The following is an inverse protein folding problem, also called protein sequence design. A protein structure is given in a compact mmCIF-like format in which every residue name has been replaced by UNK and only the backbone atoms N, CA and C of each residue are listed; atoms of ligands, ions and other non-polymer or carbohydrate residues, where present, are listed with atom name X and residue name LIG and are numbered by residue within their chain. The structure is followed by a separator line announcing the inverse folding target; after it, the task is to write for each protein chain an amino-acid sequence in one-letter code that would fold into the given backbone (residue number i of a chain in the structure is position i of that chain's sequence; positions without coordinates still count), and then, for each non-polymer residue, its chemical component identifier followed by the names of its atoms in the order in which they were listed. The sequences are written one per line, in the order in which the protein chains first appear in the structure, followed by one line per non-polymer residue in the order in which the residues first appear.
data_IF_836032723057
#
_entry.id   IF_836032723057
#
_cell.length_a   1.000
_cell.length_b   1.000
_cell.length_c   1.000
_cell.angle_alpha   90.00
_cell.angle_beta   90.00
_cell.angle_gamma   90.00
#
_symmetry.space_group_name_H-M   'P 1'
#
loop_
_entity.id
_entity.type
_entity.pdbx_description
1 polymer ?
#
# COMPACT_ATOMS: atom_id res chain seq x y z
N UNK A 1 -11.98 0.32 2.49
CA UNK A 1 -10.90 -0.31 1.97
C UNK A 1 -11.59 -0.89 0.55
N UNK A 2 -10.61 -1.62 0.01
CA UNK A 2 -10.77 -2.01 -1.65
C UNK A 2 -11.79 -3.51 -1.66
N UNK A 3 -12.50 -3.30 -2.40
CA UNK A 3 -12.77 -5.06 -2.98
C UNK A 3 -11.59 -5.87 -3.18
N UNK A 4 -11.79 -7.01 -2.68
CA UNK A 4 -11.43 -8.21 -2.09
C UNK A 4 -10.36 -8.74 -3.68
N UNK A 5 -10.98 -9.25 -4.62
CA UNK A 5 -10.87 -8.93 -6.15
C UNK A 5 -9.94 -7.69 -6.91
N UNK A 6 -10.12 -6.50 -6.17
CA UNK A 6 -9.57 -5.70 -6.98
C UNK A 6 -8.15 -5.89 -6.30
N UNK A 7 -8.23 -5.48 -5.08
CA UNK A 7 -7.03 -5.29 -4.48
C UNK A 7 -5.71 -6.39 -4.86
N UNK A 8 -6.50 -7.82 -5.18
CA UNK A 8 -5.20 -8.70 -5.53
C UNK A 8 -4.87 -8.72 -6.68
N UNK A 9 -5.82 -8.48 -7.99
CA UNK A 9 -5.64 -7.79 -9.39
C UNK A 9 -4.59 -6.51 -9.45
N UNK A 10 -4.70 -5.62 -8.96
CA UNK A 10 -4.27 -4.42 -8.55
C UNK A 10 -2.73 -5.07 -7.84
N UNK A 11 -2.50 -5.44 -6.93
CA UNK A 11 -1.94 -5.82 -6.30
C UNK A 11 -0.52 -6.96 -6.97
N UNK A 12 -1.32 -7.83 -7.90
CA UNK A 12 -0.61 -8.62 -9.09
C UNK A 12 -0.14 -7.75 -9.89
N UNK A 13 -0.81 -6.90 -10.43
CA UNK A 13 -0.57 -6.10 -11.15
C UNK A 13 1.06 -5.16 -11.12
N UNK A 14 1.02 -4.50 -9.55
CA UNK A 14 1.98 -3.86 -9.02
C UNK A 14 3.23 -4.91 -9.01
N UNK A 15 3.25 -6.02 -8.86
CA UNK A 15 4.35 -6.93 -8.72
C UNK A 15 4.59 -7.50 -9.81
N UNK A 16 4.15 -7.04 -11.04
CA UNK A 16 4.68 -7.25 -12.53
C UNK A 16 5.07 -6.07 -13.20
N UNK A 17 4.63 -5.01 -12.69
CA UNK A 17 5.38 -3.42 -12.99
C UNK A 17 5.68 -2.77 -11.84
N UNK A 18 6.61 -3.85 -10.65
CA UNK A 18 7.01 -3.07 -9.26
C UNK A 18 7.59 -1.51 -9.68
N UNK A 19 6.96 -0.11 -9.39
CA UNK A 19 7.75 1.30 -8.99
C UNK A 19 7.93 1.60 -10.19
N UNK A 20 7.15 0.80 -11.43
CA UNK A 20 7.52 1.86 -13.21
C UNK A 20 6.46 2.80 -13.51
N UNK A 21 7.08 4.07 -13.67
CA UNK A 21 6.22 4.96 -14.25
C UNK A 21 4.92 4.78 -15.21
N UNK A 22 3.83 5.20 -14.84
CA UNK A 22 2.29 4.70 -15.92
C UNK A 22 2.23 3.49 -16.43
N UNK A 23 2.98 2.43 -15.14
CA UNK A 23 2.53 1.41 -15.54
C UNK A 23 2.33 0.41 -14.09
N UNK A 24 2.75 0.25 -13.13
CA UNK A 24 2.52 0.33 -11.44
C UNK A 24 1.41 1.21 -10.85
N UNK A 25 0.13 0.12 -10.87
CA UNK A 25 -0.86 0.50 -10.22
C UNK A 25 -1.38 1.38 -8.50
N UNK A 26 0.50 0.67 -8.20
CA UNK A 26 0.59 0.99 -7.00
C UNK A 26 1.60 1.56 -6.58
N UNK A 27 2.11 2.80 -7.66
CA UNK A 27 3.12 3.58 -7.48
C UNK A 27 2.35 4.80 -6.36
N UNK A 28 3.85 4.81 -5.27
CA UNK A 28 3.51 6.01 -4.41
C UNK A 28 5.06 6.74 -5.01
N UNK A 29 4.66 7.95 -6.05
CA UNK A 29 5.51 8.90 -6.31
C UNK A 29 6.50 9.47 -4.80
N UNK A 30 7.80 9.66 -5.56
CA UNK A 30 8.46 11.07 -5.02
C UNK A 30 7.15 12.30 -4.65
N UNK A 31 7.29 12.44 -3.05
CA UNK A 31 6.77 13.82 -2.84
C UNK A 31 7.34 15.15 -3.67
N UNK A 32 6.66 16.02 -4.31
CA UNK A 32 7.37 16.94 -4.93
C UNK A 32 7.41 18.40 -3.88
N UNK A 33 6.89 18.21 -2.46
CA UNK A 33 7.08 19.36 -1.54
C UNK A 33 6.55 18.55 0.01
N UNK A 34 7.08 19.33 1.05
CA UNK A 34 6.76 19.01 2.37
C UNK A 34 5.06 18.93 2.25
N UNK A 35 4.61 19.84 2.32
CA UNK A 35 2.98 19.53 2.17
C UNK A 35 2.28 18.96 1.42
N UNK A 36 3.12 18.20 -0.03
CA UNK A 36 3.07 16.69 -0.43
C UNK A 36 2.91 15.65 -0.03
N UNK A 37 3.88 15.83 1.20
CA UNK A 37 4.56 14.30 2.14
C UNK A 37 3.55 14.40 2.77
N UNK A 38 2.98 15.38 3.63
CA UNK A 38 2.62 15.21 4.87
C UNK A 38 0.87 14.68 4.34
N UNK A 39 0.20 15.35 3.00
CA UNK A 39 -0.83 15.54 2.68
C UNK A 39 -1.03 13.33 2.60
N UNK A 40 0.00 12.82 1.76
CA UNK A 40 0.32 11.52 1.73
C UNK A 40 0.04 10.94 3.14
N UNK A 41 1.26 11.43 3.77
CA UNK A 41 0.90 10.68 5.25
C UNK A 41 -0.26 10.83 6.02
N UNK A 42 -1.09 11.79 5.89
CA UNK A 42 -2.43 11.89 6.45
C UNK A 42 -3.78 10.87 6.46
N UNK A 43 -3.21 9.91 5.09
CA UNK A 43 -4.18 8.84 4.70
C UNK A 43 -5.60 9.48 4.25
N UNK A 44 -5.54 11.10 3.99
CA UNK A 44 -6.77 11.32 3.78
C UNK A 44 -6.87 11.13 2.13
N UNK A 45 -5.88 11.02 1.60
CA UNK A 45 -5.79 11.16 -0.28
C UNK A 45 -6.59 8.94 -0.39
N UNK A 46 -5.64 8.52 0.74
CA UNK A 46 -6.45 7.07 0.18
C UNK A 46 -7.71 6.44 1.05
N UNK A 47 -8.21 7.45 1.82
CA UNK A 47 -9.59 7.29 2.44
C UNK A 47 -10.69 7.86 1.26
N UNK A 48 -10.35 8.97 0.99
CA UNK A 48 -11.11 9.69 -0.51
C UNK A 48 -11.14 8.71 -2.06
N UNK A 49 -10.03 8.22 -2.21
CA UNK A 49 -9.62 7.70 -3.19
C UNK A 49 -10.56 6.26 -3.40
N UNK A 50 -10.70 5.45 -2.44
CA UNK A 50 -10.90 4.16 -1.83
C UNK A 50 -12.56 4.55 -1.55
N UNK A 51 -12.97 5.34 -0.98
CA UNK A 51 -14.18 5.45 -0.71
C UNK A 51 -14.87 6.14 -1.57
N UNK A 52 -14.78 6.84 -2.88
CA UNK A 52 -15.33 6.85 -3.88
C UNK A 52 -15.13 6.26 -4.98
N UNK A 53 -13.98 5.51 -4.96
CA UNK A 53 -13.92 4.36 -5.31
C UNK A 53 -14.89 3.36 -5.62
N UNK A 54 -14.99 2.93 -3.88
CA UNK A 54 -16.39 1.67 -4.09
C UNK A 54 -17.56 2.37 -4.42
N UNK A 55 -17.83 3.57 -3.91
CA UNK A 55 -19.17 4.57 -5.34
C UNK A 55 -19.68 4.12 -6.32
N UNK A 56 -18.00 4.55 -6.77
CA UNK A 56 -18.06 4.51 -8.87
C UNK A 56 -18.18 3.25 -8.60
N UNK A 57 -17.55 2.04 -8.46
CA UNK A 57 -17.33 0.87 -8.61
C UNK A 57 -19.23 0.44 -8.30
N UNK A 58 -19.74 0.78 -7.36
CA UNK A 58 -20.77 0.10 -7.08
C UNK A 58 -22.56 0.19 -8.25
N UNK A 59 -22.39 1.73 -8.54
CA UNK A 59 -23.08 1.56 -10.02
C UNK A 59 -22.20 1.75 -11.75
N UNK A 60 -21.46 0.17 -10.97
CA UNK A 60 -21.11 0.05 -12.54
C UNK A 60 -19.63 0.22 -13.31
N UNK A 61 -19.67 1.33 -12.69
CA UNK A 61 -18.26 2.41 -13.22
C UNK A 61 -16.95 1.80 -12.91
N UNK A 62 -15.97 1.58 -14.01
CA UNK A 62 -14.23 0.63 -13.73
C UNK A 62 -13.55 2.13 -14.63
N UNK A 63 -12.50 2.75 -13.86
CA UNK A 63 -11.56 3.17 -14.81
C UNK A 63 -11.05 2.91 -15.48
N UNK A 64 -10.18 3.34 -16.62
CA UNK A 64 -9.33 2.65 -17.68
C UNK A 64 -7.90 1.70 -17.02
N UNK A 65 -7.39 2.70 -16.05
CA UNK A 65 -6.63 1.59 -15.06
C UNK A 65 -6.89 0.41 -14.46
N UNK A 66 -8.05 0.15 -13.96
CA UNK A 66 -8.70 -0.96 -13.90
C UNK A 66 -9.18 -1.71 -14.59
N UNK A 67 -9.70 -1.19 -15.85
CA UNK A 67 -10.15 -2.35 -16.84
C UNK A 67 -8.94 -2.50 -17.62
N UNK A 68 -7.36 -2.40 -17.11
CA UNK A 68 -6.38 -2.17 -17.90
C UNK A 68 -5.25 -3.55 -16.19
N UNK A 69 -5.98 -3.56 -15.25
CA UNK A 69 -5.32 -4.70 -14.49
C UNK A 69 -6.32 -5.66 -14.27
N UNK A 70 -7.48 -5.26 -14.03
CA UNK A 70 -8.78 -6.27 -13.69
C UNK A 70 -9.35 -7.29 -15.22
N UNK A 71 -9.09 -8.43 -14.95
CA UNK A 71 -9.10 -9.18 -16.23
C UNK A 71 -11.08 -9.29 -16.67
N UNK A 72 -11.34 -9.55 -18.06
CA UNK A 72 -13.00 -9.38 -18.07
C UNK A 72 -13.56 -9.78 -17.32
N UNK A 73 -13.74 -11.45 -17.19
CA UNK A 73 -14.29 -12.25 -15.90
C UNK A 73 -14.98 -11.88 -15.04
N UNK A 74 -13.55 -10.89 -14.48
CA UNK A 74 -13.85 -10.83 -12.94
C UNK A 74 -14.43 -9.30 -12.77
N UNK A 75 -14.68 -8.55 -13.80
CA UNK A 75 -14.80 -7.30 -13.60
C UNK A 75 -16.69 -6.74 -13.08
N UNK A 76 -17.13 -7.82 -13.32
CA UNK A 76 -18.73 -8.37 -12.58
C UNK A 76 -18.64 -8.53 -11.37
N UNK A 77 -17.87 -9.15 -10.85
CA UNK A 77 -17.65 -9.74 -9.64
C UNK A 77 -17.16 -8.52 -8.89
N UNK A 78 -16.25 -8.05 -9.14
CA UNK A 78 -15.42 -6.55 -8.77
C UNK A 78 -16.59 -5.50 -8.52
N UNK A 79 -17.05 -5.19 -9.30
CA UNK A 79 -18.25 -4.41 -9.21
C UNK A 79 -19.72 -5.07 -8.05
N UNK A 80 -19.87 -6.45 -8.09
CA UNK A 80 -20.80 -6.87 -7.19
C UNK A 80 -20.20 -7.09 -5.59
N UNK A 81 -18.69 -7.25 -5.18
CA UNK A 81 -18.34 -6.59 -3.81
C UNK A 81 -18.64 -5.50 -4.06
N UNK A 82 -18.33 -4.38 -4.47
CA UNK A 82 -17.83 -2.54 -3.90
C UNK A 82 -19.79 -2.86 -3.59
N UNK A 83 -20.70 -3.32 -4.11
CA UNK A 83 -21.99 -3.14 -3.75
C UNK A 83 -22.30 -3.85 -2.55
N UNK A 84 -21.66 -4.77 -2.19
CA UNK A 84 -21.81 -5.73 -0.86
C UNK A 84 -20.87 -5.08 0.19
N UNK A 85 -20.25 -4.25 -0.45
CA UNK A 85 -19.22 -3.66 0.79
C UNK A 85 -20.20 -2.09 0.80
N UNK A 86 -20.20 -1.68 0.27
CA UNK A 86 -21.44 -0.47 0.47
C UNK A 86 -22.70 -0.79 1.17
N UNK A 87 -23.33 -1.68 1.19
CA UNK A 87 -24.36 -2.07 1.97
C UNK A 87 -23.96 -2.20 3.73
N UNK A 88 -22.56 -3.18 3.24
CA UNK A 88 -22.09 -3.08 5.07
C UNK A 88 -21.81 -2.22 5.46
N UNK A 89 -20.97 -1.05 4.99
CA UNK A 89 -20.79 -0.16 5.78
C UNK A 89 -21.89 1.31 6.04
N UNK A 90 -23.19 0.87 5.13
CA UNK A 90 -24.42 1.72 5.52
C UNK A 90 -24.92 0.69 6.66
N UNK A 91 -24.87 -0.62 6.60
CA UNK A 91 -25.78 -1.30 8.14
C UNK A 91 -24.66 -1.00 9.35
N UNK A 92 -23.48 -0.64 9.16
CA UNK A 92 -22.75 -0.34 10.06
C UNK A 92 -22.90 0.82 10.79
N UNK A 93 -22.57 1.96 9.87
CA UNK A 93 -23.04 3.62 10.17
C UNK A 93 -24.07 3.13 11.06
N UNK A 94 -25.79 2.25 10.78
CA UNK A 94 -26.62 3.06 11.38
C UNK A 94 -26.24 1.92 12.39
N UNK A 95 -25.94 0.62 12.57
CA UNK A 95 -25.22 0.13 13.63
C UNK A 95 -25.20 1.05 15.11
N UNK A 96 -24.23 2.05 14.22
CA UNK A 96 -23.34 2.80 15.08
C UNK A 96 -24.32 4.37 15.61
N UNK A 97 -24.95 4.47 14.95
CA UNK A 97 -26.38 5.40 14.91
C UNK A 97 -27.20 5.25 16.28
N UNK A 98 -27.57 3.91 16.26
CA UNK A 98 -28.26 3.39 16.92
C UNK A 98 -27.54 2.38 18.36
N UNK A 99 -26.68 2.68 18.58
CA UNK A 99 -25.70 2.83 19.91
C UNK A 99 -24.85 1.72 19.85
N UNK A 100 -24.52 0.65 18.88
CA UNK A 100 -23.39 0.22 18.86
C UNK A 100 -22.31 0.88 18.80
N UNK A 101 -21.77 1.71 19.57
CA UNK A 101 -20.54 2.15 19.59
C UNK A 101 -19.41 1.20 19.65
N UNK A 102 -19.27 -0.13 20.12
CA UNK A 102 -18.26 -1.01 19.89
C UNK A 102 -17.79 -1.00 18.74
N UNK A 103 -18.64 -0.74 17.78
CA UNK A 103 -17.96 -0.41 16.07
C UNK A 103 -17.34 0.50 15.74
N UNK A 104 -17.23 1.70 16.37
CA UNK A 104 -16.38 2.79 16.23
C UNK A 104 -15.11 2.74 17.16
N UNK A 105 -15.46 2.02 18.04
CA UNK A 105 -13.67 1.74 19.24
C UNK A 105 -12.69 0.99 18.86
N UNK A 106 -13.88 -0.52 18.30
CA UNK A 106 -12.70 -0.76 18.18
C UNK A 106 -12.45 -1.47 16.71
N UNK A 107 -13.71 -0.58 15.39
CA UNK A 107 -13.07 -0.81 14.52
C UNK A 107 -12.70 0.33 13.76
N UNK A 108 -13.45 0.96 13.75
CA UNK A 108 -13.93 2.08 13.12
C UNK A 108 -12.58 3.58 13.66
N UNK A 109 -12.49 3.61 14.52
CA UNK A 109 -11.07 4.47 15.46
C UNK A 109 -9.78 3.97 14.81
N UNK A 110 -9.89 2.75 15.25
CA UNK A 110 -8.00 1.79 15.24
C UNK A 110 -8.15 1.74 13.52
N UNK A 111 -8.87 1.84 12.69
CA UNK A 111 -8.42 1.76 11.03
C UNK A 111 -8.18 3.01 10.50
N UNK A 112 -8.97 4.54 11.07
CA UNK A 112 -8.73 5.46 10.63
C UNK A 112 -7.29 5.85 10.92
N UNK A 113 -6.88 5.66 12.37
CA UNK A 113 -5.69 6.21 13.18
C UNK A 113 -4.35 4.71 12.35
N UNK A 114 -4.90 3.97 11.91
CA UNK A 114 -3.67 3.30 10.84
C UNK A 114 -3.39 3.37 10.01
N UNK A 115 -4.09 4.48 8.80
CA UNK A 115 -3.94 4.27 7.85
C UNK A 115 -2.42 5.27 7.82
N UNK A 116 -2.31 6.44 8.72
CA UNK A 116 -1.29 7.32 8.44
C UNK A 116 0.16 6.57 9.17
N UNK A 117 -0.06 5.42 10.27
CA UNK A 117 0.89 4.75 9.98
C UNK A 117 1.20 3.67 8.79
N UNK A 118 0.29 2.88 8.21
CA UNK A 118 0.38 2.51 7.15
C UNK A 118 1.04 3.40 5.89
N UNK A 119 0.76 4.66 5.81
CA UNK A 119 1.40 5.60 4.71
C UNK A 119 2.87 6.07 5.10
N UNK A 120 3.25 5.89 6.40
CA UNK A 120 4.43 5.94 6.59
C UNK A 120 5.55 4.88 6.93
N UNK A 121 4.66 3.83 6.69
CA UNK A 121 5.70 2.53 6.16
C UNK A 121 5.68 2.19 5.14
N UNK A 122 4.68 2.29 3.83
CA UNK A 122 4.92 1.93 2.65
C UNK A 122 5.68 3.27 1.76
N UNK A 123 5.46 3.99 2.12
CA UNK A 123 6.47 5.40 1.98
C UNK A 123 7.88 4.98 1.64
N UNK A 124 8.21 3.86 2.66
CA UNK A 124 9.92 3.63 2.99
C UNK A 124 10.09 2.46 2.10
N UNK A 125 9.39 2.03 0.95
CA UNK A 125 9.24 0.56 0.48
C UNK A 125 10.13 0.61 -0.49
N UNK A 126 9.31 1.67 -2.10
CA UNK A 126 9.64 2.21 -3.40
C UNK A 126 10.23 2.93 -3.24
N UNK A 127 9.87 4.68 -2.31
CA UNK A 127 9.97 5.86 -2.82
C UNK A 127 11.77 6.02 -2.57
N UNK A 128 12.09 6.29 -3.67
CA UNK A 128 13.48 7.37 -3.86
C UNK A 128 14.16 5.57 -4.88
N UNK A 129 13.55 4.57 -5.21
CA UNK A 129 13.95 3.21 -5.25
C UNK A 129 13.90 3.46 -7.37
N UNK A 130 15.09 2.81 -8.15
CA UNK A 130 15.00 2.57 -9.52
C UNK A 130 13.50 2.24 -9.73
N UNK A 131 12.98 3.57 -10.84
CA UNK A 131 12.39 2.87 -11.99
C UNK A 131 12.44 1.98 -13.17
N UNK A 132 13.04 0.97 -12.65
CA UNK A 132 12.99 -0.29 -13.63
C UNK A 132 12.65 -1.48 -13.32
N UNK A 133 12.67 -2.67 -14.25
CA UNK A 133 11.91 -3.96 -13.78
C UNK A 133 12.54 -4.66 -13.29
N UNK A 134 14.42 -4.37 -12.30
CA UNK A 134 14.70 -5.07 -11.25
C UNK A 134 14.35 -5.11 -10.10
N UNK A 135 13.46 -6.39 -9.18
CA UNK A 135 13.29 -6.17 -7.95
C UNK A 135 14.38 -5.65 -7.06
N UNK A 136 15.35 -6.41 -7.02
CA UNK A 136 16.56 -5.81 -6.25
C UNK A 136 17.29 -4.20 -6.79
N UNK A 137 16.72 -3.45 -6.71
CA UNK A 137 16.71 -1.86 -7.46
C UNK A 137 15.57 -1.40 -7.03
N UNK A 138 14.21 -1.58 -7.68
CA UNK A 138 12.87 -0.61 -7.55
C UNK A 138 12.43 -0.93 -6.32
N UNK A 139 12.98 -1.39 -4.92
CA UNK A 139 12.20 -2.07 -3.97
C UNK A 139 13.33 -2.52 -2.84
N UNK A 140 12.52 -2.11 -1.68
CA UNK A 140 13.81 -2.11 -0.56
C UNK A 140 13.23 -2.80 0.71
N UNK A 141 13.70 -3.60 1.38
CA UNK A 141 13.30 -3.79 2.94
C UNK A 141 13.69 -3.21 3.79
N UNK A 142 13.28 -2.95 4.68
CA UNK A 142 13.35 -2.07 6.63
C UNK A 142 13.61 -3.06 7.26
N UNK A 143 15.01 -3.07 7.77
CA UNK A 143 15.54 -3.65 8.90
C UNK A 143 14.63 -2.44 10.55
N UNK A 144 13.91 -3.27 10.85
CA UNK A 144 12.62 -2.68 12.31
C UNK A 144 12.86 -3.53 13.47
N UNK A 145 12.73 -2.97 14.45
CA UNK A 145 12.53 -3.49 15.92
C UNK A 145 11.78 -4.50 15.43
N UNK A 146 11.74 -5.64 16.66
CA UNK A 146 11.00 -6.89 16.59
C UNK A 146 9.35 -6.12 16.82
N UNK A 147 9.14 -5.53 17.49
CA UNK A 147 7.73 -4.90 17.75
C UNK A 147 7.37 -4.51 16.40
N UNK A 148 8.05 -3.83 15.34
CA UNK A 148 7.56 -3.69 13.98
C UNK A 148 7.00 -4.44 13.18
N UNK A 149 8.05 -5.64 13.13
CA UNK A 149 8.13 -6.94 12.26
C UNK A 149 7.09 -7.56 12.55
N UNK A 150 6.72 -7.76 14.22
CA UNK A 150 5.45 -8.28 14.39
C UNK A 150 4.84 -8.22 13.92
N UNK A 151 4.30 -6.80 14.14
CA UNK A 151 3.16 -5.80 13.42
C UNK A 151 2.65 -6.03 11.97
N UNK A 152 3.64 -6.18 11.36
CA UNK A 152 4.03 -6.10 9.77
C UNK A 152 3.62 -6.95 9.67
N UNK A 153 3.70 -8.53 9.96
CA UNK A 153 4.15 -9.93 9.87
C UNK A 153 5.26 -9.88 8.70
N UNK A 154 6.36 -9.52 9.34
CA UNK A 154 7.49 -9.73 8.59
C UNK A 154 7.54 -8.81 7.05
N UNK A 155 6.48 -7.99 6.57
CA UNK A 155 6.71 -7.60 5.79
C UNK A 155 7.52 -6.38 5.68
N UNK A 156 8.25 -6.04 6.46
CA UNK A 156 9.19 -5.35 6.30
C UNK A 156 10.52 -5.99 5.50
N UNK A 157 10.38 -7.05 5.18
CA UNK A 157 11.00 -7.74 4.13
C UNK A 157 10.24 -7.48 3.05
N UNK A 158 10.08 -6.46 2.52
CA UNK A 158 9.26 -6.01 1.35
C UNK A 158 10.27 -6.28 0.16
N UNK A 159 11.39 -6.19 0.09
CA UNK A 159 12.34 -6.59 -0.98
C UNK A 159 12.36 -8.07 -1.60
N UNK A 160 12.38 -8.69 -0.57
CA UNK A 160 12.00 -10.22 -0.67
C UNK A 160 10.52 -10.77 -1.31
N UNK A 161 9.63 -9.72 -0.34
CA UNK A 161 8.40 -9.91 -1.02
C UNK A 161 8.09 -9.34 -2.37
N UNK A 162 8.70 -8.77 -2.79
CA UNK A 162 8.88 -8.24 -4.41
C UNK A 162 9.48 -9.35 -5.38
N UNK A 163 10.85 -9.62 -4.96
CA UNK A 163 11.58 -10.62 -5.68
C UNK A 163 10.83 -12.17 -5.72
N UNK A 164 10.15 -12.61 -4.60
CA UNK A 164 9.46 -13.90 -4.71
C UNK A 164 8.00 -13.89 -3.41
N UNK A 165 6.79 -13.46 -4.38
CA UNK A 165 5.63 -13.02 -3.64
C UNK A 165 4.80 -14.22 -3.33
N UNK A 166 5.32 -15.51 -3.35
CA UNK A 166 4.90 -16.70 -3.35
C UNK A 166 5.58 -17.23 -1.94
N UNK A 167 6.79 -16.27 -1.06
CA UNK A 167 7.04 -16.71 0.10
C UNK A 167 6.41 -16.42 1.02
N UNK A 168 5.73 -17.50 1.39
CA UNK A 168 5.30 -16.37 3.17
C UNK A 168 5.65 -15.96 3.79
N UNK A 169 4.97 -14.92 4.52
CA UNK A 169 5.52 -13.62 5.16
C UNK A 169 6.70 -14.20 6.03
N UNK A 170 6.13 -15.65 7.11
CA UNK A 170 7.09 -15.91 8.13
C UNK A 170 8.27 -16.48 7.96
N UNK A 171 8.42 -16.45 6.66
CA UNK A 171 9.93 -17.26 5.75
C UNK A 171 10.78 -16.10 4.87
N UNK A 172 10.19 -14.96 4.87
CA UNK A 172 10.80 -13.40 4.04
C UNK A 172 11.96 -13.68 5.36
N UNK A 173 12.28 -13.70 6.70
CA UNK A 173 13.37 -13.06 7.46
C UNK A 173 14.52 -14.36 7.15
N UNK A 174 13.89 -15.54 6.27
CA UNK A 174 15.23 -16.92 6.14
C UNK A 174 15.35 -16.17 3.93
N UNK A 175 14.09 -16.19 3.76
CA UNK A 175 15.12 -15.32 2.29
C UNK A 175 15.71 -14.45 2.43
N UNK A 176 15.69 -13.49 3.25
CA UNK A 176 16.62 -12.36 3.53
C UNK A 176 18.04 -12.52 3.89
N UNK A 177 18.32 -13.76 4.90
CA UNK A 177 19.91 -14.49 4.91
C UNK A 177 20.38 -15.21 3.54
N UNK A 178 19.14 -15.81 2.63
CA UNK A 178 20.08 -16.40 1.49
C UNK A 178 20.11 -15.49 0.18
N UNK A 179 19.52 -14.16 0.45
CA UNK A 179 20.11 -13.02 -0.80
C UNK A 179 21.06 -12.85 -0.23
N UNK A 180 22.01 -13.01 1.10
CA UNK A 180 23.23 -12.16 1.47
C UNK A 180 23.43 -10.74 0.82
N UNK A 181 22.55 -10.10 0.71
CA UNK A 181 22.62 -8.37 0.65
C UNK A 181 21.98 -7.98 -0.83
N UNK A 182 21.54 -9.05 -1.56
CA UNK A 182 21.45 -8.46 -2.83
C UNK A 182 20.77 -6.96 -3.03
N UNK A 183 19.58 -7.38 -1.79
CA UNK A 183 19.03 -6.32 -1.49
C UNK A 183 18.58 -4.99 -1.06
N UNK A 184 18.44 -4.00 -1.84
CA UNK A 184 18.67 -2.96 -1.01
C UNK A 184 17.82 -3.16 0.60
N UNK A 185 18.56 -2.56 1.76
CA UNK A 185 18.13 -2.36 3.22
C UNK A 185 18.23 -1.07 3.57
N UNK A 186 17.44 -0.15 4.55
CA UNK A 186 17.21 0.64 5.08
C UNK A 186 17.17 0.21 6.58
N UNK A 187 18.10 1.16 7.59
CA UNK A 187 17.89 1.25 8.85
C UNK A 187 16.32 2.04 9.57
N UNK A 188 15.18 1.26 9.81
CA UNK A 188 14.14 1.80 10.19
C UNK A 188 13.63 2.71 9.51
N UNK A 189 12.15 2.76 10.10
CA UNK A 189 11.17 3.88 8.58
C UNK A 189 11.57 4.99 9.19
N UNK A 190 11.93 5.62 10.02
CA UNK A 190 12.58 6.93 10.64
C UNK A 190 14.33 7.00 9.08
N UNK A 191 14.74 6.43 9.13
CA UNK A 191 15.63 6.28 7.79
C UNK A 191 15.48 6.65 6.94
N UNK A 192 14.31 5.76 5.95
CA UNK A 192 13.78 5.84 5.05
C UNK A 192 12.92 7.49 5.00
N UNK A 193 12.59 7.69 5.87
CA UNK A 193 12.39 9.39 6.30
C UNK A 193 13.10 10.25 5.83
N UNK A 194 14.39 10.03 6.85
CA UNK A 194 15.23 11.02 6.87
C UNK A 194 15.76 11.09 5.20
N UNK A 195 16.17 9.95 4.55
CA UNK A 195 16.39 10.08 2.88
C UNK A 195 15.81 10.65 1.77
N UNK A 196 14.36 10.68 2.04
CA UNK A 196 13.06 11.31 1.34
C UNK A 196 13.12 12.47 2.02
N UNK A 197 13.06 13.44 2.92
CA UNK A 197 13.36 14.46 3.23
C UNK A 197 14.97 15.37 2.79
N UNK A 198 15.74 14.39 2.73
CA UNK A 198 17.36 14.95 2.02
C UNK A 198 17.14 15.37 0.86
N UNK A 199 16.20 14.83 -0.18
CA UNK A 199 15.69 14.39 -1.36
C UNK A 199 15.24 15.66 -1.58
N UNK A 200 13.80 16.04 -0.69
CA UNK A 200 13.09 17.19 -0.67
C UNK A 200 14.03 18.54 -0.33
N UNK A 201 14.99 18.19 0.38
CA UNK A 201 15.37 19.47 0.45
C UNK A 201 16.74 19.92 -0.72
N UNK A 202 17.12 18.74 -0.80
CA UNK A 202 18.44 19.04 -2.24
C UNK A 202 18.09 19.18 -3.36
N UNK A 203 16.90 18.79 -3.90
CA UNK A 203 16.18 18.76 -5.23
C UNK A 203 16.72 17.79 -5.67
N UNK A 204 17.60 16.69 -5.15
CA UNK A 204 18.21 15.61 -6.05
C UNK A 204 16.99 14.21 -5.80
N UNK A 205 17.11 13.78 -6.31
CA UNK A 205 16.05 12.15 -6.19
C UNK A 205 16.38 11.20 -5.40
N UNK A 206 16.08 10.47 -4.00
CA UNK A 206 16.59 9.77 -3.66
C UNK A 206 17.46 8.09 -4.13
N UNK A 207 18.24 7.94 -3.13
CA UNK A 207 18.59 6.66 -4.18
C UNK A 207 18.37 5.30 -3.09
N UNK A 208 17.69 4.39 -3.43
CA UNK A 208 18.31 3.04 -2.71
C UNK A 208 19.39 2.83 -2.86
#
# INVERSE_FOLDING_TARGET
MVPALHFRYEHTAHHTHTNLIGQDSELIPMPATFPAYFWYLSGLPYWASNGLGILRRSIGKLTGEEIGFIPTAWRRRVIWESRVLLVLYAAAGLAIATGAYALLFYWVIPLLLGQPVMRFIRMTEHVGCAHERDPARNTRSTRVAWPWQFLAWNMNFHGEHHLSPLVPFHALPALNRLLQGQIPVRKGYIGGHREIWGSLRSGKGPVC
#
